data_IF_485410283507
#
_entry.id   IF_485410283507
#
_cell.length_a   1.000
_cell.length_b   1.000
_cell.length_c   1.000
_cell.angle_alpha   90.00
_cell.angle_beta   90.00
_cell.angle_gamma   90.00
#
_symmetry.space_group_name_H-M   'P 1'
#
loop_
_entity.id
_entity.type
_entity.pdbx_description
1 polymer ?
#
# COMPACT_ATOMS: atom_id res chain seq x y z
N UNK A 1 6.44 -0.63 -26.94
CA UNK A 1 5.40 -1.07 -26.06
C UNK A 1 6.35 -1.77 -24.81
N UNK A 2 6.98 -1.78 -23.75
CA UNK A 2 7.29 -2.73 -23.03
C UNK A 2 6.25 -3.39 -21.98
N UNK A 3 6.16 -4.83 -21.79
CA UNK A 3 5.72 -6.12 -21.50
C UNK A 3 6.10 -6.24 -19.96
N UNK A 4 5.80 -5.12 -18.52
CA UNK A 4 6.51 -5.64 -17.01
C UNK A 4 5.66 -6.77 -17.16
N UNK A 5 6.24 -7.81 -16.62
CA UNK A 5 6.06 -9.08 -15.70
C UNK A 5 6.31 -9.71 -14.42
N UNK A 6 7.54 -8.56 -13.62
CA UNK A 6 8.02 -9.10 -12.85
C UNK A 6 8.63 -7.20 -11.89
N UNK A 7 9.29 -7.12 -11.21
CA UNK A 7 10.00 -6.16 -9.95
C UNK A 7 11.15 -6.06 -11.15
N UNK A 8 11.61 -7.13 -11.73
CA UNK A 8 12.88 -7.00 -12.30
C UNK A 8 12.96 -6.48 -13.21
N UNK A 9 11.89 -7.01 -14.18
CA UNK A 9 11.06 -6.59 -15.68
C UNK A 9 11.48 -5.15 -15.52
N UNK A 10 10.84 -4.61 -14.46
CA UNK A 10 10.53 -3.28 -14.41
C UNK A 10 11.81 -2.48 -14.27
N UNK A 11 12.72 -3.17 -13.29
CA UNK A 11 13.74 -2.16 -12.90
C UNK A 11 15.12 -2.29 -13.98
N UNK A 12 14.90 -3.32 -14.67
CA UNK A 12 15.42 -3.60 -16.09
C UNK A 12 15.38 -2.35 -17.05
N UNK A 13 13.80 -2.40 -17.50
CA UNK A 13 13.52 -1.37 -18.74
C UNK A 13 13.39 0.30 -17.95
N UNK A 14 13.66 0.29 -16.43
CA UNK A 14 13.89 1.76 -16.08
C UNK A 14 15.62 2.20 -15.82
N UNK A 15 16.32 0.95 -16.33
CA UNK A 15 17.87 1.26 -15.81
C UNK A 15 18.25 1.20 -17.22
N UNK A 16 17.54 0.36 -18.39
CA UNK A 16 17.71 0.78 -20.43
C UNK A 16 17.33 2.25 -20.18
N UNK A 17 16.40 2.62 -20.05
CA UNK A 17 16.33 4.33 -20.34
C UNK A 17 17.19 5.10 -19.17
N UNK A 18 17.21 5.27 -18.42
CA UNK A 18 17.84 5.64 -17.47
C UNK A 18 19.55 5.88 -17.97
N UNK A 19 20.15 4.60 -18.42
CA UNK A 19 21.34 4.76 -19.32
C UNK A 19 21.92 5.48 -20.38
N UNK A 20 20.47 5.55 -21.26
CA UNK A 20 20.11 5.83 -23.04
C UNK A 20 20.17 7.55 -22.37
N UNK A 21 19.88 8.05 -21.31
CA UNK A 21 19.52 9.18 -21.15
C UNK A 21 20.20 9.79 -19.82
N UNK A 22 21.55 9.12 -20.02
CA UNK A 22 22.70 9.32 -18.54
C UNK A 22 22.17 10.03 -17.13
N UNK A 23 21.14 9.44 -16.76
CA UNK A 23 20.37 9.72 -15.53
C UNK A 23 20.90 9.37 -14.77
N UNK A 24 21.35 9.62 -13.32
CA UNK A 24 21.52 8.92 -11.77
C UNK A 24 20.46 8.50 -10.98
N UNK A 25 20.33 7.18 -10.34
CA UNK A 25 19.54 6.34 -9.41
C UNK A 25 19.03 7.90 -8.49
N UNK A 26 19.67 8.89 -8.01
CA UNK A 26 19.77 10.06 -6.87
C UNK A 26 18.80 10.62 -7.87
N UNK A 27 18.02 10.84 -9.12
CA UNK A 27 17.96 11.97 -9.74
C UNK A 27 16.58 11.35 -9.87
N UNK A 28 16.45 9.94 -10.15
CA UNK A 28 15.02 9.41 -10.57
C UNK A 28 14.43 9.22 -9.08
N UNK A 29 15.22 8.58 -8.08
CA UNK A 29 14.18 8.02 -7.28
C UNK A 29 14.70 8.44 -5.66
N UNK A 30 15.52 9.46 -5.99
CA UNK A 30 16.21 10.72 -4.82
C UNK A 30 17.06 9.82 -3.60
N UNK A 31 16.43 9.29 -2.23
CA UNK A 31 17.30 8.92 -1.29
C UNK A 31 16.95 7.42 -1.31
N UNK A 32 16.18 7.00 -2.05
CA UNK A 32 15.79 5.68 -2.79
C UNK A 32 16.96 5.00 -3.61
N UNK A 33 17.76 5.67 -3.82
CA UNK A 33 18.77 5.54 -4.81
C UNK A 33 18.96 4.37 -5.20
N UNK A 34 19.67 3.79 -3.39
CA UNK A 34 20.37 2.63 -3.72
C UNK A 34 19.66 1.35 -3.87
N UNK A 35 18.06 1.27 -3.12
CA UNK A 35 17.23 0.40 -3.32
C UNK A 35 16.80 0.32 -4.70
N UNK A 36 16.93 1.20 -5.42
CA UNK A 36 16.78 1.47 -7.14
C UNK A 36 17.88 0.57 -7.61
N UNK A 37 19.31 0.86 -7.03
CA UNK A 37 20.10 0.18 -7.92
C UNK A 37 20.54 -1.49 -7.78
N UNK A 38 19.67 -1.73 -6.81
CA UNK A 38 19.92 -2.89 -6.46
C UNK A 38 18.90 -3.86 -7.18
N UNK A 39 17.83 -3.41 -8.01
CA UNK A 39 16.85 -3.57 -8.82
C UNK A 39 15.99 -4.60 -7.94
N UNK A 40 16.16 -4.92 -6.20
CA UNK A 40 15.27 -5.75 -5.84
C UNK A 40 13.94 -5.41 -5.34
N UNK A 41 14.00 -3.74 -5.00
CA UNK A 41 13.01 -2.69 -4.60
C UNK A 41 11.90 -3.31 -5.30
N UNK A 42 10.82 -3.54 -4.49
CA UNK A 42 9.30 -3.95 -5.00
C UNK A 42 8.55 -1.95 -4.69
N UNK A 43 8.65 -0.75 -5.66
CA UNK A 43 8.49 0.38 -5.34
C UNK A 43 6.89 0.70 -5.27
N UNK A 44 6.32 1.22 -4.27
CA UNK A 44 4.80 1.47 -3.93
C UNK A 44 4.69 1.99 -5.29
N UNK A 45 3.37 2.29 -5.99
CA UNK A 45 2.68 3.21 -6.94
C UNK A 45 3.38 4.25 -7.26
N UNK A 46 2.91 5.19 -6.05
CA UNK A 46 3.66 6.46 -5.91
C UNK A 46 5.02 7.25 -6.57
N UNK A 47 5.92 5.81 -6.40
CA UNK A 47 7.10 5.78 -6.89
C UNK A 47 7.50 5.22 -8.73
N UNK A 48 6.45 4.17 -8.93
CA UNK A 48 6.50 3.89 -10.41
C UNK A 48 5.65 5.22 -10.87
N UNK A 49 4.58 6.00 -11.03
CA UNK A 49 4.13 6.94 -11.20
C UNK A 49 5.12 8.21 -11.46
N UNK A 50 5.87 8.14 -10.12
CA UNK A 50 6.79 9.53 -10.29
C UNK A 50 7.68 9.11 -11.62
N UNK A 51 8.39 8.09 -11.11
CA UNK A 51 9.70 7.86 -12.63
C UNK A 51 8.80 7.49 -13.58
N UNK A 52 7.49 7.17 -13.86
CA UNK A 52 6.90 7.41 -15.21
C UNK A 52 6.87 8.57 -15.58
N UNK A 53 6.75 10.13 -14.78
CA UNK A 53 6.92 11.48 -15.50
C UNK A 53 8.04 11.84 -15.33
N UNK A 54 8.97 11.59 -14.73
CA UNK A 54 10.24 11.90 -14.70
C UNK A 54 11.05 11.41 -16.00
N UNK A 55 10.46 10.16 -16.31
CA UNK A 55 11.09 9.21 -17.90
C UNK A 55 10.52 9.78 -19.03
N UNK A 56 9.57 10.53 -19.10
CA UNK A 56 8.16 10.96 -20.08
C UNK A 56 8.02 9.66 -20.76
N UNK A 57 7.54 8.38 -20.10
CA UNK A 57 7.32 7.00 -20.38
C UNK A 57 5.83 6.62 -20.04
N UNK A 58 4.90 6.15 -20.66
CA UNK A 58 4.15 5.18 -20.56
C UNK A 58 4.28 3.58 -20.57
N UNK A 59 4.32 2.87 -19.09
CA UNK A 59 4.45 1.72 -19.14
C UNK A 59 3.33 1.41 -19.09
N UNK A 60 2.47 0.53 -19.01
CA UNK A 60 1.22 -0.43 -19.04
C UNK A 60 1.86 -1.48 -18.23
N UNK A 61 1.63 -1.24 -17.06
CA UNK A 61 2.03 -2.54 -15.98
C UNK A 61 0.54 -3.74 -16.37
N UNK A 62 1.15 -4.49 -16.89
CA UNK A 62 0.49 -6.11 -16.87
C UNK A 62 -0.01 -6.52 -15.61
N UNK A 63 1.07 -6.16 -14.66
CA UNK A 63 0.76 -6.48 -13.36
C UNK A 63 -0.63 -4.86 -13.00
N UNK A 64 -1.33 -5.34 -13.25
CA UNK A 64 -2.69 -5.09 -12.76
C UNK A 64 -2.12 -4.51 -11.45
N UNK A 65 -2.87 -3.26 -10.84
CA UNK A 65 -2.81 -3.28 -9.31
C UNK A 65 -4.02 -3.89 -9.15
N UNK A 66 -3.83 -5.58 -9.40
CA UNK A 66 -4.73 -6.38 -8.58
C UNK A 66 -4.37 -6.21 -7.36
N UNK A 67 -4.90 -5.56 -6.61
CA UNK A 67 -5.59 -5.87 -4.90
C UNK A 67 -4.27 -6.23 -4.46
N UNK A 68 -3.56 -5.12 -3.95
CA UNK A 68 -2.72 -4.97 -2.37
C UNK A 68 -3.49 -4.12 -1.63
N UNK A 69 -4.92 -3.32 -2.50
CA UNK A 69 -5.50 -3.09 -1.49
C UNK A 69 -6.88 -4.19 -1.09
N UNK A 70 -6.92 -5.31 -1.75
CA UNK A 70 -7.98 -6.30 -1.34
C UNK A 70 -7.35 -7.82 -0.91
N UNK A 71 -6.30 -7.97 -0.45
CA UNK A 71 -5.73 -9.21 -0.10
C UNK A 71 -4.03 -8.79 1.11
N UNK A 72 -4.55 -7.76 2.06
CA UNK A 72 -5.00 -8.08 2.57
C UNK A 72 -5.72 -9.01 3.23
N UNK A 73 -5.35 -10.32 3.16
CA UNK A 73 -5.83 -11.69 4.44
C UNK A 73 -4.86 -11.04 5.92
N UNK A 74 -6.12 -10.34 6.44
CA UNK A 74 -5.78 -10.48 7.54
C UNK A 74 -6.91 -10.76 7.58
N UNK A 75 -6.68 -12.26 8.12
CA UNK A 75 -7.63 -13.10 9.32
C UNK A 75 -8.42 -12.74 9.72
N UNK A 76 -9.37 -11.83 9.19
CA UNK A 76 -10.22 -10.72 10.05
C UNK A 76 -11.28 -11.62 10.35
N UNK A 77 -11.43 -12.01 11.69
CA UNK A 77 -12.85 -12.92 11.92
C UNK A 77 -13.98 -12.08 11.45
N UNK A 78 -15.01 -13.22 10.33
CA UNK A 78 -16.24 -12.89 10.03
C UNK A 78 -16.77 -11.97 10.48
N UNK A 79 -16.96 -12.18 12.01
CA UNK A 79 -17.86 -10.80 13.06
C UNK A 79 -17.29 -9.79 13.36
N UNK A 80 -16.03 -9.82 12.46
CA UNK A 80 -15.21 -8.32 12.61
C UNK A 80 -16.58 -7.13 12.24
N UNK A 81 -17.04 -6.83 10.88
CA UNK A 81 -17.96 -6.38 10.72
C UNK A 81 -19.60 -6.03 11.43
N UNK A 82 -19.81 -6.98 12.28
CA UNK A 82 -21.06 -7.02 13.21
C UNK A 82 -20.33 -6.31 14.60
N UNK A 83 -19.32 -6.62 15.02
CA UNK A 83 -18.71 -6.53 16.43
C UNK A 83 -18.24 -4.84 16.45
N UNK A 84 -17.79 -4.05 14.91
CA UNK A 84 -17.48 -2.87 14.82
C UNK A 84 -19.01 -2.26 14.98
N UNK A 85 -19.94 -3.00 13.82
CA UNK A 85 -21.65 -2.32 14.00
C UNK A 85 -22.31 -2.05 15.15
N UNK A 86 -21.47 -2.87 16.40
CA UNK A 86 -21.97 -2.93 18.11
C UNK A 86 -21.07 -1.56 18.47
N UNK A 87 -19.80 -1.96 18.78
CA UNK A 87 -19.48 -0.65 18.92
C UNK A 87 -19.57 0.69 18.82
N UNK A 88 -20.28 0.77 17.29
CA UNK A 88 -20.80 2.20 16.93
C UNK A 88 -22.16 2.76 17.07
N UNK A 89 -22.86 1.36 17.73
CA UNK A 89 -23.90 1.98 18.48
C UNK A 89 -24.13 1.85 19.64
N UNK A 90 -22.78 1.33 20.77
CA UNK A 90 -22.74 2.10 22.01
C UNK A 90 -22.15 3.42 21.82
N UNK A 91 -21.32 3.78 21.03
CA UNK A 91 -20.37 5.49 21.13
C UNK A 91 -21.36 5.88 20.77
N UNK A 92 -22.30 5.26 20.07
CA UNK A 92 -23.22 6.70 19.60
C UNK A 92 -24.11 7.03 20.76
N UNK A 93 -24.77 5.87 21.53
CA UNK A 93 -25.49 6.37 23.04
C UNK A 93 -25.03 7.34 23.54
N UNK A 94 -26.11 8.26 24.22
CA UNK A 94 -25.81 9.54 24.54
C UNK A 94 -25.00 9.05 25.89
N UNK A 95 -24.34 9.62 26.66
CA UNK A 95 -23.26 10.00 28.01
C UNK A 95 -22.61 8.03 27.87
N UNK A 96 -22.31 7.51 26.56
CA UNK A 96 -21.54 5.95 26.97
C UNK A 96 -20.07 6.07 27.64
N UNK A 97 -19.67 7.73 27.27
CA UNK A 97 -18.12 7.70 28.30
C UNK A 97 -18.36 7.75 29.89
N UNK A 98 -19.41 7.72 30.45
CA UNK A 98 -20.08 8.35 31.87
C UNK A 98 -20.45 7.14 32.37
N UNK A 99 -20.58 5.72 31.28
CA UNK A 99 -21.20 4.64 31.89
C UNK A 99 -19.92 3.65 31.29
N UNK A 100 -19.17 3.33 32.64
CA UNK A 100 -17.91 2.45 33.10
C UNK A 100 -18.34 0.83 32.24
N UNK A 101 -19.66 0.56 32.62
CA UNK A 101 -19.99 -1.25 31.76
C UNK A 101 -19.56 -0.97 30.44
N UNK A 102 -20.32 -0.16 29.42
CA UNK A 102 -20.09 0.31 28.24
C UNK A 102 -18.70 0.36 27.95
N UNK A 103 -18.15 1.22 28.16
CA UNK A 103 -16.58 1.48 27.87
C UNK A 103 -15.74 -0.13 28.25
N UNK A 104 -16.23 -0.83 29.16
CA UNK A 104 -15.77 -1.89 29.19
C UNK A 104 -15.88 -3.26 28.55
N UNK A 105 -17.31 -2.69 27.79
CA UNK A 105 -17.61 -3.59 26.43
C UNK A 105 -17.09 -3.76 25.32
N UNK A 106 -16.91 -2.23 24.74
CA UNK A 106 -16.56 -1.42 24.28
C UNK A 106 -15.30 -2.04 23.94
N UNK A 107 -13.84 -2.28 24.99
CA UNK A 107 -12.66 -2.60 24.85
C UNK A 107 -12.61 -3.71 24.81
N UNK A 108 -13.58 -4.55 25.74
CA UNK A 108 -13.81 -6.21 25.13
C UNK A 108 -13.98 -6.41 23.78
N UNK A 109 -15.03 -5.74 23.19
CA UNK A 109 -14.74 -6.46 21.95
C UNK A 109 -13.81 -5.76 20.38
N UNK A 110 -13.36 -4.68 21.11
CA UNK A 110 -12.41 -3.98 20.51
C UNK A 110 -10.82 -4.48 20.30
N UNK A 111 -10.67 -5.74 21.61
CA UNK A 111 -9.44 -6.37 21.34
C UNK A 111 -9.77 -8.07 20.82
N UNK A 112 -10.78 -7.76 20.55
CA UNK A 112 -11.14 -9.51 19.82
C UNK A 112 -11.26 -8.85 18.20
N UNK A 113 -10.96 -7.81 17.70
CA UNK A 113 -11.24 -7.28 16.40
C UNK A 113 -9.20 -7.16 15.83
N UNK A 114 -8.98 -6.76 17.09
CA UNK A 114 -7.46 -6.56 16.58
C UNK A 114 -5.97 -7.41 16.95
#
# INVERSE_FOLDING_TARGET
MYTIKTVDDFWKVIDEIRIKRELNWSDLVGGKAKLAASQRWNPPLTYILQIQKKLDIDIMNTFVYELIESEQLVDKDPETPNKMKLILQWIQADNWMEDEEIIQKVQEVAKTIL
#
